data_IF_700792052198
#
_entry.id   IF_700792052198
#
_cell.length_a   1.000
_cell.length_b   1.000
_cell.length_c   1.000
_cell.angle_alpha   90.00
_cell.angle_beta   90.00
_cell.angle_gamma   90.00
#
_symmetry.space_group_name_H-M   'P 1'
#
loop_
_entity.id
_entity.type
_entity.pdbx_description
1 polymer ?
#
# COMPACT_ATOMS: atom_id res chain seq x y z
N UNK A 1 5.62 18.04 15.24
CA UNK A 1 5.87 17.09 14.90
C UNK A 1 5.31 15.83 15.19
N UNK A 2 5.19 15.80 16.86
CA UNK A 2 4.23 14.78 16.63
C UNK A 2 2.88 14.81 15.76
N UNK A 3 2.15 15.71 15.82
CA UNK A 3 0.84 15.61 14.96
C UNK A 3 0.94 15.13 13.24
N UNK A 4 2.41 15.38 13.15
CA UNK A 4 2.15 15.32 11.72
C UNK A 4 2.85 13.41 11.72
N UNK A 5 3.55 13.47 12.55
CA UNK A 5 4.07 12.04 12.62
C UNK A 5 2.74 10.93 13.11
N UNK A 6 1.54 10.91 13.80
CA UNK A 6 0.25 10.79 13.83
C UNK A 6 -0.47 10.46 12.57
N UNK A 7 -0.70 11.71 12.13
CA UNK A 7 -1.79 11.64 10.81
C UNK A 7 -0.65 10.77 9.81
N UNK A 8 0.38 10.42 9.45
CA UNK A 8 1.16 9.39 8.79
C UNK A 8 1.53 7.95 9.25
N UNK A 9 0.98 7.39 10.60
CA UNK A 9 0.45 6.49 10.68
C UNK A 9 -0.71 5.56 10.03
N UNK A 10 -0.06 4.38 9.12
CA UNK A 10 -0.55 3.52 8.50
C UNK A 10 -1.08 2.53 9.07
N UNK A 11 -2.55 1.95 8.54
CA UNK A 11 -2.86 0.21 8.64
C UNK A 11 -2.21 -0.78 8.22
N UNK A 12 -2.50 -1.99 8.38
CA UNK A 12 -2.37 -3.09 7.15
C UNK A 12 -2.58 -2.59 5.63
N UNK A 13 -1.89 -2.35 4.61
CA UNK A 13 -2.10 -2.04 3.43
C UNK A 13 -3.12 -3.64 2.97
N UNK A 14 -4.65 -3.10 2.39
CA UNK A 14 -4.96 -4.31 1.81
C UNK A 14 -5.05 -4.02 0.56
N UNK A 15 -4.84 -4.26 -0.77
CA UNK A 15 -4.93 -3.83 -1.94
C UNK A 15 -5.55 -5.29 -2.80
N UNK A 16 -6.32 -4.80 -3.67
CA UNK A 16 -6.45 -6.05 -5.03
C UNK A 16 -6.08 -5.43 -6.66
N UNK A 17 -5.23 -6.34 -7.07
CA UNK A 17 -4.92 -5.90 -8.33
C UNK A 17 -5.91 -6.30 -9.26
N UNK A 18 -6.25 -7.83 -9.36
CA UNK A 18 -6.80 -8.32 -10.21
C UNK A 18 -8.01 -9.25 -9.11
N UNK A 19 -9.27 -8.96 -9.59
CA UNK A 19 -10.25 -9.20 -8.74
C UNK A 19 -10.57 -10.91 -8.86
N UNK A 20 -10.52 -10.92 -9.58
CA UNK A 20 -10.51 -12.60 -10.22
C UNK A 20 -9.55 -13.62 -11.14
N UNK A 21 -8.80 -14.49 -10.21
CA UNK A 21 -8.05 -15.31 -10.58
C UNK A 21 -8.11 -16.65 -10.78
N UNK A 22 -8.00 -17.39 -11.53
CA UNK A 22 -8.57 -19.07 -11.80
C UNK A 22 -7.25 -19.83 -12.56
N UNK A 23 -6.66 -20.60 -11.59
CA UNK A 23 -5.54 -21.78 -11.80
C UNK A 23 -6.22 -23.04 -12.37
N UNK A 24 -5.32 -23.09 -13.60
CA UNK A 24 -6.03 -24.47 -14.37
C UNK A 24 -4.90 -25.26 -14.38
N UNK A 25 -4.58 -25.58 -13.22
CA UNK A 25 -3.63 -26.72 -12.92
C UNK A 25 -4.28 -28.22 -13.09
N UNK A 26 -3.79 -28.95 -13.42
CA UNK A 26 -3.63 -30.61 -13.61
C UNK A 26 -4.13 -30.90 -12.32
N UNK A 27 -3.48 -30.49 -10.75
CA UNK A 27 -3.99 -30.75 -9.34
C UNK A 27 -5.59 -30.44 -9.09
N UNK A 28 -5.90 -29.71 -9.86
CA UNK A 28 -7.67 -28.95 -9.13
C UNK A 28 -8.36 -29.17 -10.73
N UNK A 29 -8.92 -30.49 -10.87
CA UNK A 29 -9.46 -31.33 -11.49
C UNK A 29 -11.21 -30.64 -11.76
N UNK A 30 -11.04 -29.69 -10.95
CA UNK A 30 -12.56 -28.87 -11.01
C UNK A 30 -12.40 -27.46 -12.16
N UNK A 31 -11.49 -27.28 -12.32
CA UNK A 31 -10.46 -25.86 -12.91
C UNK A 31 -9.88 -26.39 -14.01
N UNK A 32 -9.33 -27.59 -14.25
CA UNK A 32 -8.68 -27.77 -15.56
C UNK A 32 -8.98 -27.91 -16.64
N UNK A 33 -8.46 -27.22 -17.22
CA UNK A 33 -8.72 -27.12 -18.77
C UNK A 33 -7.77 -27.68 -19.83
N UNK A 34 -7.69 -28.63 -20.45
CA UNK A 34 -6.45 -29.30 -21.60
C UNK A 34 -6.03 -28.33 -22.76
N UNK A 35 -7.15 -27.46 -22.93
CA UNK A 35 -7.16 -26.22 -23.95
C UNK A 35 -6.63 -25.40 -23.53
N UNK A 36 -6.04 -24.73 -22.15
CA UNK A 36 -5.66 -23.68 -21.25
C UNK A 36 -4.12 -23.50 -21.39
N UNK A 37 -3.30 -22.53 -21.53
CA UNK A 37 -2.04 -22.84 -20.71
C UNK A 37 -2.21 -23.12 -18.66
N UNK A 38 -1.29 -24.08 -18.23
CA UNK A 38 -1.27 -24.29 -17.01
C UNK A 38 -1.20 -23.33 -16.41
N UNK A 39 -1.88 -22.53 -15.08
CA UNK A 39 -1.27 -21.87 -14.63
C UNK A 39 -1.78 -21.99 -12.97
N UNK A 40 -0.59 -21.42 -12.01
CA UNK A 40 -0.61 -21.81 -10.94
C UNK A 40 -0.83 -20.58 -9.97
N UNK A 41 -1.67 -20.90 -8.67
CA UNK A 41 -1.51 -19.36 -7.80
C UNK A 41 -0.86 -19.64 -6.61
N UNK A 42 0.03 -19.08 -6.17
CA UNK A 42 0.74 -19.04 -5.13
C UNK A 42 0.46 -17.89 -4.32
N UNK A 43 0.32 -18.35 -2.56
CA UNK A 43 -0.12 -17.78 -1.27
C UNK A 43 1.15 -17.69 -0.42
N UNK A 44 1.79 -16.80 -0.65
CA UNK A 44 2.82 -16.32 0.68
C UNK A 44 2.48 -15.70 1.72
N UNK A 45 2.61 -16.15 2.62
CA UNK A 45 2.40 -15.55 3.86
C UNK A 45 4.16 -15.28 4.65
N UNK A 46 4.40 -14.13 5.86
CA UNK A 46 4.74 -13.54 6.47
C UNK A 46 4.54 -14.05 7.92
N UNK A 47 5.91 -14.94 8.42
CA UNK A 47 5.27 -15.51 9.89
C UNK A 47 5.78 -14.63 10.77
N UNK A 48 5.07 -14.16 11.90
CA UNK A 48 5.08 -12.70 12.80
C UNK A 48 5.57 -11.63 12.26
N UNK A 49 5.18 -10.86 11.03
CA UNK A 49 5.24 -9.72 10.30
C UNK A 49 5.85 -8.66 11.42
N UNK A 50 4.77 -8.07 12.03
CA UNK A 50 5.73 -7.16 13.24
C UNK A 50 6.99 -7.38 13.70
N UNK A 51 6.75 -8.52 14.39
CA UNK A 51 7.84 -8.95 15.20
C UNK A 51 8.68 -8.67 14.51
N UNK A 52 9.24 -9.28 13.30
CA UNK A 52 10.02 -8.89 11.82
C UNK A 52 10.52 -7.55 11.70
N UNK A 53 9.46 -6.93 11.83
CA UNK A 53 9.93 -5.50 11.75
C UNK A 53 10.39 -4.59 13.03
N UNK A 54 9.63 -5.48 14.47
CA UNK A 54 10.41 -4.76 15.39
C UNK A 54 11.82 -4.93 15.27
N UNK A 55 12.55 -5.89 14.92
CA UNK A 55 14.01 -6.38 14.80
C UNK A 55 14.55 -5.45 14.24
N UNK A 56 14.52 -4.48 13.23
CA UNK A 56 14.66 -3.68 12.19
C UNK A 56 15.38 -2.15 13.08
N UNK A 57 15.78 -1.52 12.41
CA UNK A 57 16.07 0.04 12.98
C UNK A 57 14.87 0.18 12.91
N UNK A 58 14.55 1.45 14.15
CA UNK A 58 13.78 1.90 14.22
C UNK A 58 13.64 3.45 15.17
N UNK A 59 13.07 4.29 14.47
CA UNK A 59 12.97 5.66 14.83
C UNK A 59 12.79 5.93 16.41
N UNK A 60 13.65 5.86 17.22
CA UNK A 60 13.13 6.15 18.73
C UNK A 60 13.14 7.33 19.27
N UNK A 61 13.70 8.52 18.66
CA UNK A 61 13.90 9.85 19.49
C UNK A 61 14.47 10.91 18.65
N UNK A 62 14.87 11.75 19.38
CA UNK A 62 15.85 13.26 18.85
C UNK A 62 15.88 13.22 17.63
N UNK A 63 13.87 13.20 17.09
CA UNK A 63 13.53 13.92 16.24
C UNK A 63 13.89 15.76 15.73
N UNK A 64 14.46 16.05 14.98
CA UNK A 64 15.31 17.62 14.62
C UNK A 64 14.19 18.17 13.16
N UNK A 65 14.03 19.43 12.94
CA UNK A 65 13.52 19.62 11.98
C UNK A 65 15.10 20.20 11.11
N UNK A 66 15.29 19.65 9.77
CA UNK A 66 16.59 19.80 9.21
C UNK A 66 16.64 21.39 8.95
N UNK A 67 17.35 22.68 9.07
CA UNK A 67 17.35 23.84 8.35
C UNK A 67 17.70 23.79 6.83
N UNK A 68 17.25 24.82 6.07
CA UNK A 68 17.27 25.09 5.06
C UNK A 68 18.73 24.67 4.46
N UNK A 69 19.81 24.85 4.69
CA UNK A 69 21.15 24.63 3.98
C UNK A 69 20.97 22.50 4.73
N UNK A 70 20.63 22.42 5.49
CA UNK A 70 21.14 21.27 5.51
C UNK A 70 20.09 20.37 4.61
N UNK A 71 18.73 20.71 4.38
CA UNK A 71 18.15 20.32 3.45
C UNK A 71 18.83 20.02 1.93
N UNK A 72 19.28 21.50 1.67
CA UNK A 72 19.64 21.68 0.28
C UNK A 72 21.18 20.77 0.23
N UNK A 73 22.10 20.17 1.41
CA UNK A 73 23.05 19.71 1.15
C UNK A 73 22.56 17.90 0.98
N UNK A 74 21.12 18.03 1.78
CA UNK A 74 20.97 16.70 1.64
C UNK A 74 20.62 15.66 0.50
N UNK A 75 21.21 14.60 0.11
CA UNK A 75 20.86 14.27 -0.75
C UNK A 75 20.67 13.11 -0.77
N UNK A 76 18.86 12.65 -1.57
CA UNK A 76 18.33 11.45 -0.47
C UNK A 76 18.25 10.25 -1.13
N UNK A 77 19.22 10.58 -2.81
CA UNK A 77 19.33 9.09 -2.81
C UNK A 77 20.41 8.41 -2.60
N UNK A 78 21.31 9.05 -1.93
CA UNK A 78 22.47 8.38 -0.84
C UNK A 78 22.64 8.02 0.35
N UNK A 79 21.16 7.91 0.60
CA UNK A 79 20.99 7.48 2.21
C UNK A 79 20.84 5.94 2.59
N UNK A 80 21.61 5.58 3.27
CA UNK A 80 21.24 3.76 3.60
C UNK A 80 20.11 3.62 4.57
N UNK A 81 19.99 2.44 4.70
CA UNK A 81 18.68 2.46 5.29
C UNK A 81 19.36 1.39 6.75
N UNK A 82 20.86 1.57 6.61
CA UNK A 82 21.61 1.10 8.17
C UNK A 82 22.30 2.57 8.70
N UNK A 83 22.08 3.19 8.45
CA UNK A 83 22.52 4.39 9.06
C UNK A 83 21.58 4.68 10.30
N UNK A 84 22.85 5.05 11.38
CA UNK A 84 22.15 5.83 12.69
C UNK A 84 21.43 7.04 12.66
N UNK A 85 21.25 7.77 11.61
CA UNK A 85 20.11 8.58 11.25
C UNK A 85 19.04 8.30 10.27
N UNK A 86 17.94 8.52 10.24
CA UNK A 86 16.82 8.76 9.25
C UNK A 86 15.93 9.86 8.83
N UNK A 87 15.42 10.03 7.70
CA UNK A 87 14.70 11.50 7.51
C UNK A 87 13.38 11.03 7.57
N UNK A 88 12.36 11.76 7.81
CA UNK A 88 11.07 11.78 7.12
C UNK A 88 11.18 12.59 5.79
N UNK A 89 10.76 12.58 4.68
CA UNK A 89 10.51 13.50 3.43
C UNK A 89 9.30 13.45 3.61
N UNK A 90 8.80 14.93 3.46
CA UNK A 90 7.57 15.57 3.33
C UNK A 90 7.98 16.36 1.48
N UNK A 91 7.30 15.62 0.25
CA UNK A 91 7.80 15.85 -0.34
C UNK A 91 6.96 15.65 -2.05
N UNK A 92 6.28 16.28 -3.05
CA UNK A 92 5.79 16.42 -4.01
C UNK A 92 6.41 15.32 -4.85
N UNK A 93 5.82 14.27 -5.17
CA UNK A 93 6.03 13.17 -6.48
C UNK A 93 4.89 13.43 -7.20
N UNK A 94 5.94 12.83 -8.65
CA UNK A 94 5.24 12.94 -9.91
C UNK A 94 5.15 11.42 -10.08
N UNK A 95 3.72 11.08 -10.52
CA UNK A 95 3.97 9.31 -10.71
C UNK A 95 3.58 9.40 -11.74
N UNK A 96 4.52 9.02 -12.94
CA UNK A 96 4.30 8.61 -14.49
C UNK A 96 3.32 7.26 -14.98
N UNK A 97 2.43 8.41 -15.44
CA UNK A 97 1.66 7.00 -15.97
C UNK A 97 2.12 5.50 -16.64
N UNK A 98 2.48 6.11 -17.36
CA UNK A 98 3.56 4.47 -17.73
C UNK A 98 4.21 3.62 -16.93
N UNK A 99 4.44 4.04 -15.98
CA UNK A 99 4.41 3.17 -14.39
C UNK A 99 3.47 2.05 -13.81
N UNK A 100 1.86 2.40 -14.13
CA UNK A 100 0.88 2.03 -13.52
C UNK A 100 0.47 0.67 -13.58
N UNK A 101 0.82 0.22 -14.96
CA UNK A 101 0.53 -1.12 -15.17
C UNK A 101 1.86 -2.05 -14.71
N UNK A 102 2.98 -1.15 -14.85
CA UNK A 102 4.10 -2.13 -14.06
C UNK A 102 4.65 -2.24 -12.62
N UNK A 103 4.01 -1.22 -11.97
CA UNK A 103 3.63 -1.45 -10.71
C UNK A 103 2.69 -2.29 -9.66
N UNK A 104 2.75 -3.30 -8.80
CA UNK A 104 2.19 -3.94 -8.01
C UNK A 104 1.28 -2.99 -7.30
N UNK A 105 1.99 -2.17 -6.65
CA UNK A 105 1.34 -1.56 -5.15
C UNK A 105 1.41 0.15 -5.20
N UNK A 106 0.64 0.51 -5.15
CA UNK A 106 0.52 2.03 -4.95
C UNK A 106 1.56 2.79 -4.16
N UNK A 107 1.99 3.84 -5.21
CA UNK A 107 3.29 4.44 -4.48
C UNK A 107 2.96 5.64 -3.55
N UNK A 108 3.47 5.64 -2.50
CA UNK A 108 3.01 6.55 -1.26
C UNK A 108 1.47 6.43 -1.31
N UNK A 109 0.99 5.39 -0.28
CA UNK A 109 -0.78 5.79 -0.35
C UNK A 109 -0.75 6.61 0.81
N UNK A 110 -2.26 7.54 0.78
CA UNK A 110 -2.30 8.39 1.65
C UNK A 110 -3.54 7.97 2.32
N UNK A 111 -4.51 8.99 3.31
CA UNK A 111 -5.66 8.49 3.69
C UNK A 111 -6.62 9.52 2.86
N UNK A 112 -7.60 8.87 1.97
CA UNK A 112 -8.40 9.52 1.31
C UNK A 112 -9.99 9.57 1.58
N UNK A 113 -10.74 10.27 1.62
CA UNK A 113 -11.96 10.04 1.78
C UNK A 113 -12.62 9.71 0.68
N UNK A 114 -13.49 7.95 0.63
CA UNK A 114 -14.19 7.81 -0.56
C UNK A 114 -15.16 8.61 -0.93
N UNK A 115 -15.69 9.67 -1.53
CA UNK A 115 -17.06 10.21 -1.70
C UNK A 115 -17.66 9.37 -3.24
N UNK A 116 -17.62 8.95 -4.08
CA UNK A 116 -18.43 8.70 -5.26
C UNK A 116 -17.33 7.71 -6.16
N UNK A 117 -16.15 7.61 -5.17
CA UNK A 117 -15.74 5.78 -6.07
C UNK A 117 -15.77 4.85 -6.17
N UNK A 118 -16.99 5.04 -6.11
CA UNK A 118 -17.96 3.61 -5.88
C UNK A 118 -18.49 2.87 -7.22
N UNK A 119 -18.23 1.66 -7.35
CA UNK A 119 -18.72 0.78 -8.51
C UNK A 119 -20.02 0.31 -8.40
N UNK A 120 -20.92 0.73 -9.79
CA UNK A 120 -22.26 0.50 -9.57
C UNK A 120 -22.88 -0.99 -8.82
N UNK A 121 -21.58 -1.93 -8.85
CA UNK A 121 -22.00 -3.21 -8.18
C UNK A 121 -21.89 -2.71 -6.48
N UNK A 122 -21.09 -2.02 -6.26
CA UNK A 122 -20.89 -1.66 -4.80
C UNK A 122 -22.31 -1.05 -4.53
N UNK A 123 -22.76 -0.06 -5.37
CA UNK A 123 -23.99 0.60 -4.97
C UNK A 123 -25.24 -0.10 -4.70
N UNK A 124 -25.36 -1.19 -6.00
CA UNK A 124 -26.04 -2.04 -5.66
C UNK A 124 -26.12 -2.67 -4.59
N UNK A 125 -25.22 -3.66 -4.21
CA UNK A 125 -25.04 -4.24 -2.87
C UNK A 125 -25.70 -3.45 -1.67
N UNK A 126 -25.30 -1.79 -1.57
CA UNK A 126 -25.35 -1.17 -0.24
C UNK A 126 -26.90 -1.49 -0.41
N UNK A 127 -27.42 -1.14 -1.36
CA UNK A 127 -28.96 -0.74 -1.37
C UNK A 127 -29.37 -2.20 -1.03
N UNK A 128 -29.12 -3.46 -2.13
CA UNK A 128 -29.78 -4.64 -1.00
C UNK A 128 -29.79 -5.12 0.40
N UNK A 129 -28.54 -4.95 0.98
CA UNK A 129 -28.08 -4.97 2.70
C UNK A 129 -28.65 -3.84 3.10
N UNK A 130 -29.87 -2.94 2.55
CA UNK A 130 -30.11 -1.54 3.38
C UNK A 130 -28.95 -0.98 4.08
N UNK A 131 -27.98 -0.62 3.61
CA UNK A 131 -26.70 -0.17 3.76
C UNK A 131 -26.80 1.55 3.66
N UNK A 132 -26.22 2.62 4.32
CA UNK A 132 -26.04 3.54 3.81
C UNK A 132 -24.54 4.15 3.24
N UNK A 133 -24.43 5.02 2.65
CA UNK A 133 -22.95 5.05 2.36
C UNK A 133 -22.89 6.21 3.11
N UNK A 134 -21.43 5.66 3.93
CA UNK A 134 -20.90 6.93 4.79
C UNK A 134 -19.89 7.94 3.98
N UNK A 135 -19.63 9.28 4.03
CA UNK A 135 -19.02 10.19 3.49
C UNK A 135 -17.98 10.39 4.28
N UNK A 136 -17.86 9.71 5.72
CA UNK A 136 -16.46 9.84 6.28
C UNK A 136 -15.16 8.38 6.54
N UNK A 137 -15.62 7.59 5.21
CA UNK A 137 -14.95 6.43 5.08
C UNK A 137 -13.43 6.37 4.73
N UNK A 138 -13.19 7.12 5.39
CA UNK A 138 -11.39 7.31 5.15
C UNK A 138 -10.45 5.66 4.65
N UNK A 139 -9.88 5.69 3.57
CA UNK A 139 -9.31 4.69 3.16
C UNK A 139 -7.99 4.98 2.67
N UNK A 140 -6.71 3.85 2.91
CA UNK A 140 -5.39 4.16 2.01
C UNK A 140 -6.27 3.85 0.97
N UNK A 141 -5.35 4.68 0.24
CA UNK A 141 -5.69 4.71 -1.80
C UNK A 141 -3.86 5.35 -1.85
#
# INVERSE_FOLDING_TARGET
MYLRIENNIRGGICYVRKRYSCSYNRFVTESFDEKREESYVRVVNVNNLHGYTMTQFLLIGNFKYLSKSEIKDLNVLELSAKDNVEYFLDVDLLYPSKLYDSHDFPLAPEHTEITDMFSPYQIKLLKNQGLKLSNQNHKLT
#
